data_IF_073059389980
#
_entry.id   IF_073059389980
#
_cell.length_a   1.000
_cell.length_b   1.000
_cell.length_c   1.000
_cell.angle_alpha   90.00
_cell.angle_beta   90.00
_cell.angle_gamma   90.00
#
_symmetry.space_group_name_H-M   'P 1'
#
loop_
_entity.id
_entity.type
_entity.pdbx_description
1 polymer ?
#
# COMPACT_ATOMS: atom_id res chain seq x y z
N UNK A 1 23.87 10.50 -15.78
CA UNK A 1 23.92 9.06 -14.09
C UNK A 1 22.32 9.38 -14.41
N UNK A 2 20.86 8.26 -14.65
CA UNK A 2 19.85 7.86 -14.01
C UNK A 2 19.23 8.23 -12.92
N UNK A 3 18.17 9.26 -13.14
CA UNK A 3 17.93 9.73 -11.71
C UNK A 3 17.56 8.95 -10.81
N UNK A 4 17.96 9.19 -9.48
CA UNK A 4 17.49 8.41 -8.51
C UNK A 4 15.72 9.00 -8.84
N UNK A 5 15.17 7.95 -8.98
CA UNK A 5 13.33 8.27 -8.55
C UNK A 5 13.47 7.77 -7.17
N UNK A 6 13.19 9.35 -6.82
CA UNK A 6 12.79 9.32 -5.06
C UNK A 6 11.42 8.70 -4.85
N UNK A 7 10.85 7.68 -4.44
CA UNK A 7 9.56 7.08 -4.10
C UNK A 7 8.57 8.77 -3.80
N UNK A 8 7.81 8.56 -4.26
CA UNK A 8 6.60 10.02 -3.78
C UNK A 8 6.35 9.69 -2.58
N UNK A 9 6.36 10.51 -1.72
CA UNK A 9 5.56 10.24 -0.62
C UNK A 9 3.68 9.80 -1.02
N UNK A 10 3.69 8.72 -0.05
CA UNK A 10 2.13 8.20 -0.29
C UNK A 10 1.32 9.18 0.24
N UNK A 11 0.57 10.20 -0.79
CA UNK A 11 -0.08 11.33 -1.10
C UNK A 11 -1.23 11.06 -1.30
N UNK A 12 -2.70 11.16 -0.66
CA UNK A 12 -4.03 10.79 -1.13
C UNK A 12 -4.85 12.47 -1.46
N UNK A 13 -5.76 13.02 -2.18
CA UNK A 13 -5.92 13.90 -2.50
C UNK A 13 -7.18 13.86 -1.50
N UNK A 14 -7.81 13.23 -0.64
CA UNK A 14 -8.57 13.31 0.11
C UNK A 14 -9.27 11.63 1.05
N UNK A 15 -9.44 12.22 2.25
CA UNK A 15 -10.10 11.16 3.32
C UNK A 15 -10.37 10.43 2.96
N UNK A 16 -11.62 10.27 1.58
CA UNK A 16 -11.85 8.89 1.15
C UNK A 16 -11.28 8.54 0.10
N UNK A 17 -9.96 9.17 -0.83
CA UNK A 17 -9.36 8.24 -1.09
C UNK A 17 -8.26 7.11 -0.40
N UNK A 18 -8.00 8.40 0.83
CA UNK A 18 -7.44 7.65 1.76
C UNK A 18 -7.69 6.02 2.51
N UNK A 19 -9.51 6.31 2.72
CA UNK A 19 -10.35 5.12 3.10
C UNK A 19 -10.09 4.26 2.00
N UNK A 20 -10.30 4.41 0.96
CA UNK A 20 -10.17 3.54 -0.43
C UNK A 20 -9.02 2.41 -0.33
N UNK A 21 -8.20 3.35 -0.13
CA UNK A 21 -6.80 2.81 -0.25
C UNK A 21 -6.51 1.66 1.24
N UNK A 22 -6.85 2.31 1.92
CA UNK A 22 -6.52 1.24 3.20
C UNK A 22 -8.15 0.36 3.47
N UNK A 23 -9.19 0.05 2.63
CA UNK A 23 -9.76 -1.12 2.40
C UNK A 23 -9.56 -1.89 1.48
N UNK A 24 -8.62 -1.15 0.41
CA UNK A 24 -7.44 -2.37 -1.15
C UNK A 24 -6.78 -3.23 0.62
N UNK A 25 -6.35 -2.21 1.11
CA UNK A 25 -4.90 -2.80 1.43
C UNK A 25 -5.53 -3.77 3.06
N UNK A 26 -6.41 -3.88 3.17
CA UNK A 26 -7.43 -4.45 3.72
C UNK A 26 -7.55 -5.79 3.51
N UNK A 27 -8.16 -5.96 2.18
CA UNK A 27 -8.70 -7.28 1.47
C UNK A 27 -7.13 -7.88 1.13
N UNK A 28 -6.19 -6.91 0.87
CA UNK A 28 -4.94 -7.73 0.09
C UNK A 28 -4.15 -8.44 1.19
N UNK A 29 -4.50 -7.86 2.89
CA UNK A 29 -3.92 -8.66 3.95
C UNK A 29 -4.70 -9.02 4.51
N UNK A 30 -6.28 -9.70 3.93
CA UNK A 30 -6.78 -10.68 4.42
C UNK A 30 -6.15 -11.92 3.39
N UNK A 31 -5.85 -11.59 2.35
CA UNK A 31 -5.65 -12.76 1.71
C UNK A 31 -4.31 -13.74 2.36
N UNK A 32 -3.42 -12.34 2.71
CA UNK A 32 -1.92 -12.52 2.85
C UNK A 32 -1.91 -13.63 4.29
N UNK A 33 -2.83 -13.15 5.35
CA UNK A 33 -2.80 -13.95 6.46
C UNK A 33 -3.51 -15.24 6.01
N UNK A 34 -4.76 -15.42 5.33
CA UNK A 34 -5.24 -16.80 4.19
C UNK A 34 -4.03 -17.91 3.81
N UNK A 35 -2.70 -17.20 3.26
CA UNK A 35 -1.70 -17.83 2.54
C UNK A 35 -0.54 -18.18 3.92
N UNK A 36 -0.43 -17.44 4.66
CA UNK A 36 0.47 -17.60 5.90
C UNK A 36 -0.67 -18.87 6.72
N UNK A 37 -1.52 -18.72 7.07
CA UNK A 37 -2.19 -19.31 8.19
C UNK A 37 -2.41 -18.87 9.28
N UNK A 38 -2.13 -17.35 9.47
CA UNK A 38 -2.00 -17.06 10.90
C UNK A 38 -1.97 -15.26 10.68
N UNK A 39 -2.52 -14.82 12.33
CA UNK A 39 -2.83 -13.47 11.95
C UNK A 39 -1.24 -13.05 11.62
N UNK A 40 -1.38 -11.93 10.78
CA UNK A 40 0.25 -10.38 11.04
C UNK A 40 0.33 -9.75 12.24
N UNK A 41 1.18 -10.22 13.43
CA UNK A 41 1.44 -9.22 14.13
C UNK A 41 1.86 -7.78 13.68
N UNK A 42 2.58 -7.66 12.50
CA UNK A 42 3.34 -6.65 11.61
C UNK A 42 2.31 -6.31 10.87
N UNK A 43 1.01 -6.27 11.32
CA UNK A 43 0.08 -5.51 10.11
C UNK A 43 0.06 -4.09 9.56
N UNK A 44 0.53 -3.11 10.55
CA UNK A 44 1.15 -1.75 10.63
C UNK A 44 1.87 -1.60 9.17
N UNK A 45 2.81 -2.23 9.22
CA UNK A 45 4.14 -2.18 8.81
C UNK A 45 4.04 -2.72 7.38
N UNK A 46 3.11 -3.71 7.17
CA UNK A 46 2.55 -4.30 5.89
C UNK A 46 1.30 -3.57 5.15
N UNK A 47 0.37 -2.64 5.96
CA UNK A 47 -0.22 -1.43 5.17
C UNK A 47 0.52 -0.45 4.76
N UNK A 48 1.74 -0.13 5.45
CA UNK A 48 2.29 0.79 5.00
C UNK A 48 2.76 0.90 3.85
N UNK A 49 3.85 -0.04 3.63
CA UNK A 49 4.89 -0.96 2.42
C UNK A 49 3.47 -1.09 1.41
N UNK A 50 2.08 -1.76 1.41
CA UNK A 50 1.43 -2.17 0.51
C UNK A 50 0.90 -0.55 0.15
N UNK A 51 0.35 0.45 0.63
CA UNK A 51 0.07 1.71 0.41
C UNK A 51 1.12 2.52 -0.09
N UNK A 52 2.19 2.47 0.11
CA UNK A 52 3.88 2.91 -0.84
C UNK A 52 3.79 2.72 -1.97
N UNK A 53 3.59 1.02 -2.39
CA UNK A 53 3.44 0.50 -3.06
C UNK A 53 2.43 0.27 -4.10
N UNK A 54 1.23 0.48 -4.05
CA UNK A 54 0.05 1.05 -4.73
C UNK A 54 -0.01 1.95 -5.20
N UNK A 55 0.75 2.66 -4.45
CA UNK A 55 1.02 4.31 -4.60
C UNK A 55 1.86 4.57 -5.94
N UNK A 56 3.28 4.16 -6.18
CA UNK A 56 4.07 4.23 -6.70
C UNK A 56 3.82 3.74 -8.17
N UNK A 57 2.81 2.35 -8.09
CA UNK A 57 2.46 1.47 -8.92
C UNK A 57 1.18 2.59 -10.22
N UNK A 58 0.73 3.09 -9.07
CA UNK A 58 -0.69 4.27 -9.86
C UNK A 58 0.20 5.40 -10.31
N UNK A 59 1.28 6.07 -9.76
CA UNK A 59 1.90 6.94 -10.55
C UNK A 59 2.89 6.86 -11.52
N UNK A 60 3.65 5.43 -11.58
CA UNK A 60 4.21 4.58 -12.51
C UNK A 60 3.62 4.32 -14.17
N UNK A 61 1.83 4.36 -13.76
CA UNK A 61 1.04 3.90 -14.51
C UNK A 61 0.50 4.84 -15.72
N UNK A 62 1.06 5.91 -15.37
CA UNK A 62 0.20 7.43 -16.43
C UNK A 62 1.57 8.16 -17.00
#
# INVERSE_FOLDING_TARGET
>A
MPGRVTPAPAAYDSAADLAEALRRAAAAHGKHEEETGQADPDWPDWYAQYMVDERNAQAAGV
#
